data_IF_881331660306
#
_entry.id   IF_881331660306
#
_cell.length_a   1.000
_cell.length_b   1.000
_cell.length_c   1.000
_cell.angle_alpha   90.00
_cell.angle_beta   90.00
_cell.angle_gamma   90.00
#
_symmetry.space_group_name_H-M   'P 1'
#
loop_
_entity.id
_entity.type
_entity.pdbx_description
1 polymer ?
#
# COMPACT_ATOMS: atom_id res chain seq x y z
N UNK A 1 -4.05 5.84 7.80
CA UNK A 1 -4.14 7.51 7.39
C UNK A 1 -3.44 8.33 7.03
N UNK A 2 -2.20 8.65 7.45
CA UNK A 2 -1.05 9.57 6.88
C UNK A 2 -0.70 9.49 6.23
N UNK A 3 -0.34 8.75 5.27
CA UNK A 3 0.07 8.28 4.00
C UNK A 3 -1.18 8.87 2.82
N UNK A 4 -2.29 8.00 3.13
CA UNK A 4 -3.63 8.63 2.19
C UNK A 4 -3.35 10.31 2.36
N UNK A 5 -3.51 10.73 3.23
CA UNK A 5 -3.66 12.27 3.47
C UNK A 5 -2.33 13.13 2.70
N UNK A 6 -1.22 12.83 2.53
CA UNK A 6 -0.29 13.59 2.25
C UNK A 6 -0.51 13.19 1.12
N UNK A 7 -0.88 11.70 0.32
CA UNK A 7 -0.78 11.69 -1.11
C UNK A 7 -2.16 12.36 -2.01
N UNK A 8 -3.20 12.98 -1.26
CA UNK A 8 -4.25 13.50 -1.64
C UNK A 8 -3.99 15.10 -1.59
N UNK A 9 -2.42 15.60 -0.88
CA UNK A 9 -2.49 16.92 -0.98
C UNK A 9 -0.83 17.00 -1.65
N UNK A 10 -0.18 15.73 -2.28
CA UNK A 10 1.10 15.92 -2.56
C UNK A 10 -0.12 16.47 -4.54
N UNK A 11 -0.71 15.41 -4.65
CA UNK A 11 -1.46 15.32 -6.39
C UNK A 11 -2.63 16.65 -6.12
N UNK A 12 -3.09 17.33 -5.06
CA UNK A 12 -3.68 18.79 -5.18
C UNK A 12 -2.44 19.79 -5.35
N UNK A 13 -1.17 20.24 -4.95
CA UNK A 13 0.11 21.03 -5.18
C UNK A 13 0.88 20.31 -6.70
N UNK A 14 0.77 19.34 -6.90
CA UNK A 14 1.57 19.10 -8.28
C UNK A 14 1.58 19.50 -8.73
N UNK A 15 2.27 20.22 -10.18
CA UNK A 15 2.05 20.89 -11.27
C UNK A 15 1.85 20.04 -12.32
N UNK A 16 1.42 18.47 -12.38
CA UNK A 16 1.44 17.52 -13.25
C UNK A 16 0.08 17.15 -14.21
N UNK A 17 0.43 16.23 -15.38
CA UNK A 17 -0.72 16.23 -15.74
C UNK A 17 -1.20 14.98 -15.48
N UNK A 18 -0.49 14.47 -14.39
CA UNK A 18 -1.41 12.61 -13.59
C UNK A 18 -1.55 13.23 -12.41
N UNK A 19 -1.66 11.72 -11.89
CA UNK A 19 -2.32 11.82 -10.34
C UNK A 19 -1.46 10.75 -10.12
N UNK A 20 -0.64 11.02 -8.83
CA UNK A 20 0.30 9.78 -8.36
C UNK A 20 -1.01 8.99 -7.38
N UNK A 21 -0.79 7.56 -7.59
CA UNK A 21 -1.19 6.61 -6.57
C UNK A 21 -0.16 5.60 -5.90
N UNK A 22 -0.25 4.89 -5.00
CA UNK A 22 0.18 3.73 -4.61
C UNK A 22 -0.22 2.89 -4.17
N UNK A 23 0.12 1.80 -3.93
CA UNK A 23 -0.83 0.23 -3.50
C UNK A 23 0.73 0.09 -2.13
N UNK A 24 -0.13 -0.51 -0.67
CA UNK A 24 1.06 -1.11 0.09
C UNK A 24 0.21 -1.94 0.98
N UNK A 25 1.34 -2.73 1.33
CA UNK A 25 0.58 -4.13 2.26
C UNK A 25 1.41 -3.83 3.04
N UNK A 26 1.13 -4.05 4.25
CA UNK A 26 1.95 -4.34 5.91
C UNK A 26 1.90 -5.51 6.60
N UNK A 27 3.37 -6.38 6.65
CA UNK A 27 3.05 -7.39 8.03
C UNK A 27 3.63 -6.34 9.23
N UNK A 28 3.16 -7.38 10.45
CA UNK A 28 3.74 -6.58 11.98
C UNK A 28 4.62 -8.02 12.23
N UNK A 29 5.92 -7.95 12.88
CA UNK A 29 5.98 -9.42 13.15
C UNK A 29 5.19 -9.04 14.99
N UNK A 30 4.62 -10.52 15.34
CA UNK A 30 4.44 -10.65 16.59
C UNK A 30 4.99 -12.25 17.96
N UNK A 31 5.37 -11.22 18.83
CA UNK A 31 6.17 -11.84 19.11
C UNK A 31 5.67 -13.32 20.04
N UNK A 32 4.05 -13.94 20.47
CA UNK A 32 3.37 -14.74 20.11
C UNK A 32 3.57 -15.70 19.46
N UNK A 33 3.36 -15.36 18.14
CA UNK A 33 3.62 -16.09 16.71
C UNK A 33 4.89 -15.48 15.77
N UNK A 34 6.03 -15.99 16.54
CA UNK A 34 7.32 -15.80 15.54
C UNK A 34 7.33 -15.86 13.92
N UNK A 35 7.19 -15.37 13.43
CA UNK A 35 7.35 -15.32 12.01
C UNK A 35 8.76 -15.10 11.47
N UNK A 36 9.66 -16.17 10.25
CA UNK A 36 10.48 -15.22 9.66
C UNK A 36 10.25 -14.10 9.20
N UNK A 37 11.74 -13.54 8.77
CA UNK A 37 11.49 -12.01 8.22
C UNK A 37 10.77 -12.57 6.60
N UNK A 38 11.25 -13.63 5.56
CA UNK A 38 10.89 -14.06 4.63
C UNK A 38 9.28 -14.29 4.34
N UNK A 39 8.95 -14.75 5.34
CA UNK A 39 7.32 -14.64 6.02
C UNK A 39 6.68 -13.58 5.89
N UNK A 40 6.98 -12.31 6.88
CA UNK A 40 6.58 -11.56 7.05
C UNK A 40 6.66 -10.41 5.39
N UNK A 41 7.59 -10.33 4.58
CA UNK A 41 8.04 -9.94 3.72
C UNK A 41 6.71 -10.66 2.65
N UNK A 42 6.80 -11.67 2.63
CA UNK A 42 5.78 -12.38 1.61
C UNK A 42 4.39 -11.93 1.58
N UNK A 43 3.96 -11.95 3.16
CA UNK A 43 2.73 -11.12 3.61
C UNK A 43 2.47 -9.70 2.99
N UNK A 44 3.25 -8.92 3.78
CA UNK A 44 3.09 -7.45 2.83
C UNK A 44 2.73 -7.30 1.85
N UNK A 45 4.10 -8.21 0.43
CA UNK A 45 4.06 -7.97 -0.71
C UNK A 45 2.30 -8.98 -0.90
N UNK A 46 1.86 -9.75 -0.92
CA UNK A 46 0.77 -10.21 -0.89
C UNK A 46 -0.54 -9.51 -0.67
N UNK A 47 -0.46 -8.64 0.52
CA UNK A 47 -1.39 -7.70 0.82
C UNK A 47 -1.29 -6.20 -0.24
N UNK A 48 -0.27 -5.64 -0.33
CA UNK A 48 -0.03 -4.89 -1.49
C UNK A 48 -0.53 -5.48 -2.73
N UNK A 49 -0.63 -6.63 -3.55
CA UNK A 49 -0.92 -6.93 -4.79
C UNK A 49 -2.11 -6.93 -4.59
N UNK A 50 -3.14 -7.64 -3.48
CA UNK A 50 -4.40 -7.32 -3.04
C UNK A 50 -5.06 -5.98 -3.20
N UNK A 51 -4.14 -5.18 -2.56
CA UNK A 51 -4.79 -3.70 -2.44
C UNK A 51 -4.52 -3.09 -3.77
N UNK A 52 -3.56 -3.19 -4.65
CA UNK A 52 -3.57 -3.09 -5.78
C UNK A 52 -4.73 -3.60 -6.67
N UNK A 53 -5.11 -4.92 -6.69
CA UNK A 53 -6.00 -5.43 -7.71
C UNK A 53 -7.22 -4.94 -7.50
N UNK A 54 -7.51 -4.29 -6.08
CA UNK A 54 -8.87 -3.59 -5.40
C UNK A 54 -9.32 -2.36 -6.19
N UNK A 55 -7.90 -1.64 -6.42
CA UNK A 55 -7.96 -0.20 -7.25
C UNK A 55 -8.25 -0.40 -8.63
N UNK A 56 -7.57 -1.63 -9.28
CA UNK A 56 -7.84 -1.79 -10.80
C UNK A 56 -9.29 -2.28 -10.83
N UNK A 57 -9.81 -3.50 -10.03
CA UNK A 57 -10.83 -3.81 -10.24
C UNK A 57 -12.18 -2.53 -10.37
N UNK A 58 -11.79 -2.08 -9.40
CA UNK A 58 -12.90 -0.64 -9.35
C UNK A 58 -12.86 0.22 -10.73
N UNK A 59 -11.64 0.59 -11.34
CA UNK A 59 -11.99 1.42 -12.62
C UNK A 59 -12.42 0.92 -13.80
N UNK A 60 -13.13 -0.38 -13.87
CA UNK A 60 -13.81 -1.35 -14.75
C UNK A 60 -14.84 -0.96 -14.29
#
# INVERSE_FOLDING_TARGET
ERFNKNLIKLNQTIKKPYRIGFSMGISCYDPDDPQSMDELIRIADNKMYEEKKKKFKRKK
#
